data_IF_650711957450
#
_entry.id   IF_650711957450
#
_cell.length_a   1.000
_cell.length_b   1.000
_cell.length_c   1.000
_cell.angle_alpha   90.00
_cell.angle_beta   90.00
_cell.angle_gamma   90.00
#
_symmetry.space_group_name_H-M   'P 1'
#
loop_
_entity.id
_entity.type
_entity.pdbx_description
1 polymer ?
#
# COMPACT_ATOMS: atom_id res chain seq x y z
N UNK A 1 49.80 -24.31 6.87
CA UNK A 1 48.75 -24.50 5.72
C UNK A 1 47.88 -25.01 6.38
N UNK A 2 47.07 -23.81 7.28
CA UNK A 2 45.58 -23.41 7.89
C UNK A 2 44.71 -22.65 7.49
N UNK A 3 43.74 -23.51 7.68
CA UNK A 3 42.64 -22.76 7.55
C UNK A 3 42.10 -22.05 8.61
N UNK A 4 41.44 -20.66 7.71
CA UNK A 4 40.48 -19.59 8.42
C UNK A 4 39.48 -19.11 7.57
N UNK A 5 38.92 -19.15 8.34
CA UNK A 5 37.42 -18.54 8.45
C UNK A 5 36.41 -17.73 7.49
N UNK A 6 35.48 -18.37 7.04
CA UNK A 6 34.08 -17.78 6.74
C UNK A 6 33.82 -16.35 7.76
N UNK A 7 34.05 -14.98 7.44
CA UNK A 7 34.01 -14.06 7.37
C UNK A 7 34.22 -12.91 6.34
N UNK A 8 33.61 -13.04 5.40
CA UNK A 8 34.07 -12.34 4.28
C UNK A 8 32.47 -11.74 4.03
N UNK A 9 31.17 -11.75 4.24
CA UNK A 9 30.17 -11.51 3.81
C UNK A 9 28.98 -10.75 4.44
N UNK A 10 29.52 -10.59 6.06
CA UNK A 10 28.55 -9.96 6.63
C UNK A 10 29.09 -8.89 7.67
N UNK A 11 29.41 -7.99 6.81
CA UNK A 11 29.66 -6.65 7.44
C UNK A 11 29.50 -5.48 6.81
N UNK A 12 28.60 -5.20 6.09
CA UNK A 12 28.47 -3.87 5.39
C UNK A 12 26.73 -3.15 5.43
N UNK A 13 25.72 -3.71 6.93
CA UNK A 13 24.93 -3.00 6.81
C UNK A 13 24.55 -2.64 8.32
N UNK A 14 25.51 -1.88 8.73
CA UNK A 14 25.73 -1.14 10.10
C UNK A 14 26.04 0.37 9.96
N UNK A 15 24.97 1.23 10.45
CA UNK A 15 24.82 2.30 9.70
C UNK A 15 23.56 3.58 10.33
N UNK A 16 23.03 3.26 11.98
CA UNK A 16 22.59 4.13 12.21
C UNK A 16 21.38 4.74 11.48
N UNK A 17 20.37 4.25 11.71
CA UNK A 17 18.78 5.35 11.46
C UNK A 17 19.33 5.68 12.79
N UNK A 18 19.79 7.15 13.17
CA UNK A 18 18.96 8.16 14.03
C UNK A 18 17.61 8.62 13.44
N UNK A 19 16.76 8.34 13.60
CA UNK A 19 15.96 9.20 12.87
C UNK A 19 16.44 10.69 13.75
N UNK A 20 15.91 11.50 12.64
CA UNK A 20 16.91 13.21 13.14
C UNK A 20 15.26 13.90 13.70
N UNK A 21 15.67 14.24 14.78
CA UNK A 21 14.92 15.35 15.48
C UNK A 21 15.29 16.75 14.81
N UNK A 22 14.73 17.56 14.68
CA UNK A 22 13.72 18.57 15.00
C UNK A 22 13.26 19.44 13.45
N UNK A 23 11.65 19.84 13.88
CA UNK A 23 11.16 20.72 13.39
C UNK A 23 9.80 21.09 12.95
N UNK A 24 9.08 20.28 13.46
CA UNK A 24 7.71 20.32 12.83
C UNK A 24 6.75 19.75 13.92
N UNK A 25 5.98 20.80 14.33
CA UNK A 25 4.95 20.47 15.27
C UNK A 25 3.82 19.38 14.75
N UNK A 26 3.86 18.51 14.81
CA UNK A 26 3.07 17.09 14.79
C UNK A 26 3.24 15.91 16.31
N UNK A 27 2.55 16.60 16.88
CA UNK A 27 2.81 15.68 18.66
C UNK A 27 3.05 14.23 18.16
N UNK A 28 3.37 13.59 19.42
CA UNK A 28 3.22 11.79 18.73
C UNK A 28 2.82 10.81 19.10
N UNK A 29 1.78 10.48 18.59
CA UNK A 29 1.02 9.08 18.56
C UNK A 29 1.28 8.22 19.50
N UNK A 30 1.28 7.61 20.59
CA UNK A 30 1.95 6.49 21.26
C UNK A 30 1.57 5.46 20.76
N UNK A 31 1.90 4.81 19.82
CA UNK A 31 2.21 3.66 18.79
C UNK A 31 2.89 2.72 19.86
N UNK A 32 1.79 1.35 19.99
CA UNK A 32 2.54 0.27 21.08
C UNK A 32 3.32 -0.03 19.77
N UNK A 33 4.74 -0.04 20.09
CA UNK A 33 5.40 -1.03 19.21
C UNK A 33 5.21 -2.26 19.59
N UNK A 34 4.53 -3.08 18.68
CA UNK A 34 4.78 -4.51 17.92
C UNK A 34 6.30 -4.15 17.70
N UNK A 35 7.24 -4.97 17.98
CA UNK A 35 8.48 -4.49 17.78
C UNK A 35 9.39 -4.85 16.37
N UNK A 36 10.16 -4.00 16.08
CA UNK A 36 11.63 -3.84 15.02
C UNK A 36 11.28 -4.26 13.76
N UNK A 37 11.15 -2.47 12.93
CA UNK A 37 11.50 -2.61 11.81
C UNK A 37 12.43 -3.17 10.93
N UNK A 38 12.96 -4.32 11.72
CA UNK A 38 13.91 -5.21 11.36
C UNK A 38 13.38 -6.67 10.76
N UNK A 39 11.81 -7.06 11.35
CA UNK A 39 10.97 -8.04 10.95
C UNK A 39 9.93 -7.26 9.78
N UNK A 40 10.16 -7.32 9.07
CA UNK A 40 9.63 -6.87 7.90
C UNK A 40 9.83 -8.13 6.67
N UNK A 41 8.69 -8.95 6.31
CA UNK A 41 8.91 -9.89 5.07
C UNK A 41 8.25 -9.03 3.98
N UNK A 42 9.35 -8.78 3.04
CA UNK A 42 9.63 -7.97 1.98
C UNK A 42 9.19 -8.98 0.80
N UNK A 43 8.30 -8.57 0.09
CA UNK A 43 7.96 -8.89 -1.34
C UNK A 43 8.40 -8.07 -2.43
N UNK A 44 9.31 -7.98 -2.76
CA UNK A 44 10.26 -7.04 -3.51
C UNK A 44 10.04 -7.53 -5.01
N UNK A 45 9.94 -8.89 -5.32
CA UNK A 45 9.97 -9.44 -6.76
C UNK A 45 8.09 -9.62 -7.38
N UNK A 46 7.62 -9.48 -8.25
CA UNK A 46 7.22 -9.35 -9.14
C UNK A 46 6.75 -10.24 -9.10
N UNK A 47 5.40 -11.41 -8.93
CA UNK A 47 5.04 -12.36 -8.78
C UNK A 47 5.14 -13.28 -7.18
N UNK A 48 6.14 -12.64 -6.66
CA UNK A 48 6.18 -13.20 -5.41
C UNK A 48 5.17 -13.66 -4.61
N UNK A 49 5.03 -14.47 -3.86
CA UNK A 49 4.28 -14.87 -3.30
C UNK A 49 4.21 -15.59 -1.56
N UNK A 50 3.27 -15.31 -0.36
CA UNK A 50 3.26 -15.29 0.44
C UNK A 50 2.12 -16.29 0.98
N UNK A 51 1.66 -17.38 1.86
CA UNK A 51 0.77 -17.73 2.33
C UNK A 51 0.32 -17.49 3.93
N UNK A 52 -0.62 -17.01 4.30
CA UNK A 52 -1.21 -16.46 5.85
C UNK A 52 -2.16 -17.40 6.10
N UNK A 53 -1.70 -18.20 7.54
CA UNK A 53 -2.96 -18.87 8.24
C UNK A 53 -3.37 -18.62 8.77
N UNK A 54 -4.98 -18.01 9.89
CA UNK A 54 -5.48 -17.64 10.51
C UNK A 54 -5.33 -18.67 11.90
N UNK A 55 -5.17 -17.17 12.66
CA UNK A 55 -4.76 -18.10 14.43
C UNK A 55 -6.07 -18.81 14.39
N UNK A 56 -6.33 -19.64 15.70
CA UNK A 56 -7.40 -19.69 16.47
C UNK A 56 -9.01 -19.34 16.46
N UNK A 57 -8.83 -17.82 16.38
CA UNK A 57 -10.13 -17.25 16.16
C UNK A 57 -9.97 -16.67 15.15
N UNK A 58 -9.50 -17.37 14.19
CA UNK A 58 -9.66 -16.32 12.54
C UNK A 58 -8.45 -15.44 12.62
N UNK A 59 -9.39 -14.42 11.70
CA UNK A 59 -8.35 -13.37 11.44
C UNK A 59 -8.76 -12.10 12.24
N UNK A 60 -7.56 -11.39 12.99
CA UNK A 60 -8.24 -10.00 13.14
C UNK A 60 -8.45 -9.37 12.11
N UNK A 61 -8.90 -7.73 11.90
CA UNK A 61 -9.17 -6.98 11.15
C UNK A 61 -7.51 -6.33 10.49
N UNK A 62 -7.64 -6.70 9.23
CA UNK A 62 -6.13 -6.65 8.16
C UNK A 62 -6.81 -5.03 7.74
N UNK A 63 -5.47 -4.30 7.99
CA UNK A 63 -5.15 -2.66 7.57
C UNK A 63 -4.06 -3.01 6.60
N UNK A 64 -4.76 -2.23 5.26
CA UNK A 64 -3.54 -1.88 4.09
C UNK A 64 -3.66 -0.41 3.85
N UNK A 65 -2.48 0.38 4.46
CA UNK A 65 -1.67 1.51 4.06
C UNK A 65 -0.73 2.08 2.80
N UNK A 66 -0.60 2.70 2.38
CA UNK A 66 -0.22 3.54 1.21
C UNK A 66 1.18 4.58 2.52
N UNK A 67 2.21 4.61 1.96
CA UNK A 67 3.20 5.22 2.55
C UNK A 67 4.27 5.52 1.56
N UNK A 68 4.89 6.83 1.03
CA UNK A 68 5.40 7.15 0.08
C UNK A 68 6.77 7.90 0.90
N UNK A 69 7.96 8.13 0.44
CA UNK A 69 8.94 9.08 0.55
C UNK A 69 8.67 10.17 -0.52
N UNK A 70 8.60 11.55 0.64
CA UNK A 70 8.54 12.57 -0.05
C UNK A 70 9.84 13.12 -0.51
N UNK A 71 9.87 13.53 -2.16
CA UNK A 71 11.11 13.79 -2.42
C UNK A 71 11.73 15.35 -1.59
N UNK A 72 13.14 15.43 -1.25
CA UNK A 72 13.73 16.42 -0.01
C UNK A 72 13.49 17.69 -1.02
N UNK A 73 12.28 18.59 -0.54
CA UNK A 73 12.46 19.75 -0.85
C UNK A 73 13.63 20.85 -0.83
N UNK A 74 13.88 20.89 -1.89
CA UNK A 74 15.10 21.30 -2.39
C UNK A 74 14.55 22.76 -1.49
N UNK A 75 15.54 22.85 -0.08
CA UNK A 75 15.36 24.50 0.40
C UNK A 75 16.65 25.47 0.08
N UNK A 76 16.64 25.44 -1.92
CA UNK A 76 17.18 26.37 -2.17
C UNK A 76 17.11 28.05 -2.02
N UNK A 77 17.58 28.65 -1.75
CA UNK A 77 17.43 30.41 -1.12
C UNK A 77 16.92 30.77 -3.11
N UNK A 78 17.63 30.67 -4.22
CA UNK A 78 17.15 30.90 -5.77
C UNK A 78 16.28 30.57 -6.20
N UNK A 79 15.40 29.28 -5.45
CA UNK A 79 13.87 29.21 -5.88
C UNK A 79 12.90 29.89 -6.22
N UNK A 80 13.18 31.17 -5.58
CA UNK A 80 11.92 32.17 -5.66
C UNK A 80 11.55 33.20 -6.85
N UNK A 81 12.70 33.02 -7.40
CA UNK A 81 12.80 33.91 -8.96
C UNK A 81 11.86 32.33 -10.48
N UNK A 82 12.38 31.61 -10.08
CA UNK A 82 10.97 30.63 -11.09
C UNK A 82 9.81 30.08 -10.88
N UNK A 83 9.20 30.82 -11.40
CA UNK A 83 7.36 30.47 -11.03
C UNK A 83 7.15 29.46 -11.63
N UNK A 84 7.29 27.91 -11.02
CA UNK A 84 7.20 26.63 -11.17
C UNK A 84 7.63 25.80 -10.02
N UNK A 85 7.10 25.93 -9.03
CA UNK A 85 7.50 24.91 -8.74
C UNK A 85 6.74 23.87 -8.58
N UNK A 86 8.05 22.13 -8.41
CA UNK A 86 7.33 20.60 -9.11
C UNK A 86 6.43 20.53 -7.94
N UNK A 87 4.68 20.62 -8.79
CA UNK A 87 3.66 19.89 -7.89
C UNK A 87 3.80 18.83 -7.82
N UNK A 88 3.42 18.95 -6.27
CA UNK A 88 3.34 17.66 -5.47
C UNK A 88 2.40 16.65 -6.21
N UNK A 89 2.37 15.18 -5.99
CA UNK A 89 2.26 13.90 -6.59
C UNK A 89 1.25 13.57 -5.54
N UNK A 90 -0.08 13.62 -5.80
CA UNK A 90 -1.00 13.12 -4.90
C UNK A 90 -1.43 11.65 -5.37
N UNK A 91 -0.87 10.82 -4.50
CA UNK A 91 -0.63 9.28 -4.19
C UNK A 91 -2.37 8.75 -3.63
N UNK A 92 -3.24 8.17 -4.27
CA UNK A 92 -4.24 7.60 -3.66
C UNK A 92 -4.11 5.91 -3.75
N UNK A 93 -5.06 5.39 -2.44
CA UNK A 93 -4.93 4.02 -2.38
C UNK A 93 -6.55 3.48 -2.63
N UNK A 94 -6.29 2.05 -3.60
CA UNK A 94 -8.07 2.05 -3.87
C UNK A 94 -7.68 0.52 -3.87
N UNK A 95 -8.69 -0.20 -4.03
CA UNK A 95 -8.67 -1.74 -4.21
C UNK A 95 -10.32 -2.18 -5.02
N UNK A 96 -10.05 -3.51 -5.62
CA UNK A 96 -10.84 -4.03 -6.07
C UNK A 96 -11.02 -5.42 -5.51
N UNK A 97 -12.65 -5.77 -5.26
CA UNK A 97 -13.00 -6.80 -4.29
C UNK A 97 -13.66 -7.57 -5.06
N UNK A 98 -14.20 -8.99 -4.58
CA UNK A 98 -15.36 -9.89 -4.97
C UNK A 98 -15.34 -10.88 -4.02
N UNK A 99 -16.54 -10.53 -3.40
CA UNK A 99 -16.94 -11.52 -2.15
C UNK A 99 -17.06 -12.98 -3.24
N UNK A 100 -17.28 -13.98 -1.89
CA UNK A 100 -17.99 -15.45 -2.31
C UNK A 100 -19.20 -15.51 -3.11
N UNK A 101 -19.97 -14.51 -2.57
CA UNK A 101 -21.76 -14.98 -3.26
C UNK A 101 -20.80 -14.15 -4.75
N UNK A 102 -20.17 -13.44 -5.25
CA UNK A 102 -19.66 -13.60 -7.02
C UNK A 102 -20.34 -11.62 -6.49
N UNK A 103 -20.55 -10.96 -5.89
CA UNK A 103 -21.02 -9.49 -5.65
C UNK A 103 -19.72 -9.11 -5.54
N UNK A 104 -19.52 -7.91 -6.73
CA UNK A 104 -17.74 -7.51 -7.09
C UNK A 104 -18.07 -5.52 -6.66
N UNK A 105 -16.98 -5.19 -6.06
CA UNK A 105 -16.95 -3.81 -6.08
C UNK A 105 -15.67 -3.19 -5.92
N UNK A 106 -15.08 -1.57 -6.06
CA UNK A 106 -14.42 -1.04 -5.99
C UNK A 106 -14.63 -0.20 -4.29
N UNK A 107 -13.08 0.06 -4.10
CA UNK A 107 -12.87 1.15 -3.10
C UNK A 107 -12.14 1.76 -3.54
N UNK A 108 -12.65 3.53 -3.80
CA UNK A 108 -12.17 4.55 -4.01
C UNK A 108 -12.60 5.68 -3.53
N UNK A 109 -11.86 6.61 -3.40
CA UNK A 109 -11.97 7.58 -2.59
C UNK A 109 -12.36 8.83 -4.08
N UNK A 110 -12.14 8.60 -5.33
CA UNK A 110 -13.04 9.05 -6.61
C UNK A 110 -14.15 8.48 -6.97
N UNK A 111 -15.40 8.65 -6.33
CA UNK A 111 -16.49 8.58 -6.89
C UNK A 111 -17.60 7.75 -5.45
N UNK A 112 -16.76 8.11 -4.22
CA UNK A 112 -17.07 7.82 -3.01
C UNK A 112 -17.46 6.85 -2.91
N UNK A 113 -17.11 5.86 -2.87
CA UNK A 113 -16.55 4.38 -2.77
C UNK A 113 -15.87 4.23 -1.20
N UNK A 114 -16.17 4.43 -0.17
CA UNK A 114 -15.64 3.85 1.13
C UNK A 114 -16.00 2.58 1.51
N UNK A 115 -17.02 1.63 1.12
CA UNK A 115 -17.21 0.87 1.76
C UNK A 115 -17.95 0.94 3.50
N UNK A 116 -17.71 -0.67 3.95
CA UNK A 116 -18.28 -0.20 5.55
C UNK A 116 -17.91 -1.62 5.94
N UNK A 117 -17.58 -1.81 7.35
CA UNK A 117 -17.16 -3.40 8.03
C UNK A 117 -18.36 -3.60 8.79
N UNK A 118 -19.41 -3.26 8.60
CA UNK A 118 -20.61 -3.56 9.82
C UNK A 118 -21.41 -4.57 8.36
N UNK A 119 -22.03 -4.07 7.26
CA UNK A 119 -22.36 -4.69 6.02
C UNK A 119 -21.11 -5.22 5.20
N UNK A 120 -21.68 -5.83 4.05
CA UNK A 120 -21.05 -6.21 2.73
C UNK A 120 -20.80 -4.59 1.96
N UNK A 121 -19.25 -4.82 1.25
CA UNK A 121 -18.41 -5.18 1.19
C UNK A 121 -17.58 -6.10 2.26
N UNK A 122 -18.03 -5.65 3.79
CA UNK A 122 -17.19 -5.70 4.99
C UNK A 122 -15.41 -5.53 4.92
N UNK A 123 -15.25 -4.50 4.43
CA UNK A 123 -14.04 -3.57 4.31
C UNK A 123 -14.44 -1.86 3.97
N UNK A 124 -13.49 -1.19 4.27
CA UNK A 124 -14.01 -0.28 4.44
C UNK A 124 -12.73 0.89 3.89
N UNK A 125 -12.53 2.09 3.15
CA UNK A 125 -11.28 2.63 2.79
C UNK A 125 -11.57 3.89 3.62
N UNK A 126 -10.39 4.44 4.11
CA UNK A 126 -10.61 5.73 5.12
C UNK A 126 -11.09 6.91 4.41
N UNK A 127 -12.17 7.81 4.76
CA UNK A 127 -12.55 9.07 4.30
C UNK A 127 -11.52 9.75 4.49
N UNK A 128 -10.66 10.48 3.83
CA UNK A 128 -9.72 11.26 3.29
C UNK A 128 -9.81 12.47 5.04
N UNK A 129 -8.88 12.71 5.24
CA UNK A 129 -9.08 14.06 6.50
C UNK A 129 -8.23 14.78 5.82
N UNK A 130 -8.79 15.70 4.85
CA UNK A 130 -8.17 16.69 4.48
C UNK A 130 -8.30 17.94 5.47
N UNK A 131 -8.19 17.91 6.42
CA UNK A 131 -7.98 18.50 7.61
C UNK A 131 -6.61 18.32 8.36
N UNK A 132 -5.70 18.46 8.01
CA UNK A 132 -3.96 17.89 8.35
C UNK A 132 -3.95 18.16 10.08
N UNK A 133 -5.15 17.47 10.77
CA UNK A 133 -5.21 17.94 12.32
C UNK A 133 -4.98 16.49 12.55
N UNK A 134 -5.36 15.31 12.01
CA UNK A 134 -5.13 14.15 12.70
C UNK A 134 -3.85 13.32 12.32
N UNK A 135 -3.57 12.21 13.70
CA UNK A 135 -2.25 11.49 13.74
C UNK A 135 -2.55 10.11 12.60
N UNK A 136 -2.09 9.69 11.59
CA UNK A 136 -2.42 8.21 11.21
C UNK A 136 -1.92 8.42 9.84
N UNK A 137 -1.86 7.17 9.20
CA UNK A 137 -1.62 6.88 7.76
C UNK A 137 -2.66 7.97 6.83
N UNK A 138 -1.87 8.12 5.79
CA UNK A 138 -2.69 9.46 4.74
C UNK A 138 -4.46 8.86 4.58
N UNK A 139 -3.89 7.93 3.96
CA UNK A 139 -5.11 6.61 3.48
C UNK A 139 -5.01 5.62 3.53
N UNK A 140 -5.46 5.00 4.43
CA UNK A 140 -6.04 2.77 4.68
C UNK A 140 -7.35 2.18 4.20
N UNK A 141 -7.08 1.07 3.52
CA UNK A 141 -7.95 -0.07 3.46
C UNK A 141 -7.92 -0.99 4.63
N UNK A 142 -9.36 -1.16 5.34
CA UNK A 142 -9.75 -1.97 6.73
C UNK A 142 -10.26 -2.69 6.14
N UNK A 143 -9.83 -4.46 6.40
CA UNK A 143 -10.69 -5.61 5.88
C UNK A 143 -11.22 -6.23 7.50
N UNK A 144 -12.35 -6.36 7.46
CA UNK A 144 -12.64 -7.49 8.61
C UNK A 144 -12.35 -8.41 8.53
N UNK A 145 -10.98 -9.22 9.63
CA UNK A 145 -10.72 -10.42 9.40
C UNK A 145 -12.65 -11.48 10.09
N UNK A 146 -13.10 -10.87 10.87
CA UNK A 146 -14.12 -11.95 11.47
C UNK A 146 -15.30 -12.07 10.13
N UNK A 147 -14.86 -11.46 8.49
CA UNK A 147 -16.00 -11.53 7.55
C UNK A 147 -15.02 -12.26 6.32
N UNK A 148 -13.40 -12.04 6.54
CA UNK A 148 -12.81 -13.15 5.50
C UNK A 148 -13.07 -14.07 4.74
N UNK A 149 -13.63 -14.96 5.37
CA UNK A 149 -14.13 -16.18 4.54
C UNK A 149 -15.78 -15.68 3.52
N UNK A 150 -15.97 -14.22 3.98
CA UNK A 150 -17.16 -13.63 2.77
C UNK A 150 -16.34 -13.16 1.56
N UNK A 151 -14.87 -12.77 1.54
CA UNK A 151 -14.01 -11.83 0.68
C UNK A 151 -13.54 -13.14 -0.09
N UNK A 152 -13.34 -13.27 -1.24
CA UNK A 152 -13.37 -14.20 -2.38
C UNK A 152 -11.70 -13.68 -2.54
N UNK A 153 -11.21 -12.52 -3.11
CA UNK A 153 -10.07 -11.78 -3.31
C UNK A 153 -10.35 -10.24 -3.45
N UNK A 154 -9.17 -9.60 -2.97
CA UNK A 154 -8.91 -8.05 -3.09
C UNK A 154 -7.74 -7.83 -4.20
N UNK A 155 -7.82 -7.03 -4.86
CA UNK A 155 -6.85 -6.40 -5.56
C UNK A 155 -6.26 -5.39 -4.94
N UNK A 156 -5.02 -4.96 -4.73
CA UNK A 156 -4.68 -3.48 -3.75
C UNK A 156 -4.23 -3.05 -5.30
N UNK A 157 -4.55 -1.51 -5.42
CA UNK A 157 -3.72 -0.23 -5.90
C UNK A 157 -3.59 0.68 -5.51
N UNK A 158 -2.81 1.31 -6.34
CA UNK A 158 -2.72 2.83 -5.94
C UNK A 158 -2.36 3.66 -7.61
N UNK A 159 -2.85 5.08 -7.15
CA UNK A 159 -2.91 5.63 -8.61
C UNK A 159 -2.57 7.09 -8.29
N UNK A 160 -1.96 7.98 -9.31
CA UNK A 160 -1.58 9.40 -9.42
C UNK A 160 -2.97 9.88 -9.89
N UNK A 161 -3.82 11.11 -9.27
CA UNK A 161 -4.91 11.69 -10.09
C UNK A 161 -4.89 12.94 -10.17
N UNK A 162 -3.96 13.37 -9.70
CA UNK A 162 -3.71 14.99 -10.57
C UNK A 162 -1.90 15.08 -10.44
N UNK A 163 -0.99 15.41 -11.31
CA UNK A 163 0.31 15.60 -11.89
C UNK A 163 1.13 14.23 -13.13
N UNK A 164 2.40 14.70 -13.10
CA UNK A 164 3.18 13.79 -13.78
C UNK A 164 3.27 12.38 -12.92
N UNK A 165 2.85 11.68 -13.62
CA UNK A 165 3.51 10.19 -13.25
C UNK A 165 4.98 10.10 -12.78
N UNK A 166 5.43 9.96 -11.36
CA UNK A 166 6.36 9.89 -11.11
C UNK A 166 6.91 9.19 -10.05
N UNK A 167 7.02 7.66 -10.16
CA UNK A 167 6.80 6.83 -9.52
C UNK A 167 7.94 6.47 -9.11
N UNK A 168 9.20 6.63 -9.93
CA UNK A 168 10.97 7.12 -9.54
C UNK A 168 11.20 7.88 -8.63
N UNK A 169 9.82 8.95 -8.27
CA UNK A 169 10.78 10.13 -7.10
C UNK A 169 9.61 9.77 -5.93
N UNK A 170 8.82 9.11 -5.61
CA UNK A 170 7.79 8.55 -4.87
C UNK A 170 8.33 7.61 -3.70
N UNK A 171 8.47 6.84 -4.81
CA UNK A 171 9.29 5.37 -4.05
C UNK A 171 7.96 5.10 -3.26
N UNK A 172 6.56 4.45 -3.34
CA UNK A 172 5.85 4.13 -2.70
C UNK A 172 5.57 2.77 -2.06
N UNK A 173 5.30 2.81 -1.32
CA UNK A 173 5.59 1.01 -0.26
C UNK A 173 4.17 1.32 0.23
N UNK A 174 2.95 0.16 -0.24
CA UNK A 174 2.41 -0.34 0.44
C UNK A 174 2.69 -1.11 1.60
N UNK A 175 1.90 -0.94 3.01
CA UNK A 175 2.40 -1.60 3.85
C UNK A 175 0.82 -2.54 4.19
N UNK A 176 0.88 -4.05 4.58
CA UNK A 176 0.38 -4.93 5.13
C UNK A 176 0.34 -5.22 7.11
N UNK A 177 -0.70 -4.97 7.60
CA UNK A 177 -0.87 -5.10 9.14
C UNK A 177 -1.55 -6.18 8.82
N UNK A 178 -1.24 -7.34 9.48
CA UNK A 178 -2.07 -8.83 9.57
C UNK A 178 -1.58 -9.31 10.90
N UNK A 179 -2.75 -9.28 11.67
CA UNK A 179 -2.09 -8.95 13.24
C UNK A 179 -1.92 -10.34 13.89
N UNK A 180 -1.12 -10.68 14.15
CA UNK A 180 -0.24 -11.85 14.62
C UNK A 180 0.56 -12.39 13.41
N UNK A 181 1.22 -11.58 12.42
CA UNK A 181 2.32 -11.84 11.65
C UNK A 181 3.10 -10.72 11.69
N UNK A 182 4.39 -10.66 11.18
CA UNK A 182 5.30 -9.55 10.84
C UNK A 182 4.57 -8.64 9.90
N UNK A 183 4.92 -7.33 9.77
CA UNK A 183 4.42 -6.32 8.72
C UNK A 183 5.35 -7.02 7.13
N UNK A 184 3.92 -6.46 6.49
CA UNK A 184 4.15 -7.14 5.55
C UNK A 184 4.69 -5.86 4.19
N UNK A 185 5.57 -5.95 3.48
CA UNK A 185 5.70 -4.48 2.54
C UNK A 185 6.26 -5.19 1.32
N UNK A 186 4.91 -4.83 0.31
CA UNK A 186 5.05 -4.38 -0.98
C UNK A 186 6.22 -2.89 -1.34
N UNK A 187 7.23 -3.43 -1.92
CA UNK A 187 7.78 -2.19 -2.58
C UNK A 187 7.83 -2.46 -4.11
N UNK A 188 7.67 -1.44 -4.60
CA UNK A 188 7.52 -1.16 -6.30
C UNK A 188 9.07 -0.98 -6.64
N UNK A 189 9.38 -2.33 -6.72
CA UNK A 189 11.21 -2.20 -7.10
C UNK A 189 11.07 -2.01 -8.89
N UNK A 190 10.00 -1.91 -9.44
CA UNK A 190 10.23 -1.43 -10.47
C UNK A 190 9.13 -0.83 -11.15
N UNK A 191 9.11 0.60 -12.13
CA UNK A 191 8.02 1.63 -12.05
C UNK A 191 7.99 1.82 -13.54
N UNK A 192 6.75 2.72 -13.64
CA UNK A 192 6.54 3.27 -15.72
C UNK A 192 6.02 4.26 -15.41
N UNK A 193 6.56 5.76 -15.57
CA UNK A 193 6.12 6.55 -15.25
C UNK A 193 5.47 7.46 -16.39
N UNK A 194 5.06 6.33 -17.56
CA UNK A 194 3.30 6.53 -17.91
C UNK A 194 2.72 5.98 -18.14
N UNK A 195 2.73 5.91 -16.94
CA UNK A 195 1.01 4.96 -16.45
C UNK A 195 0.54 4.99 -15.19
N UNK A 196 -0.51 5.81 -15.16
CA UNK A 196 -0.97 6.20 -13.81
C UNK A 196 -1.77 5.39 -12.57
N UNK A 197 -1.59 4.45 -12.77
CA UNK A 197 -2.10 2.96 -11.93
C UNK A 197 -1.04 1.75 -11.55
N UNK A 198 -1.25 1.62 -10.48
CA UNK A 198 0.29 0.35 -10.46
C UNK A 198 -1.05 -0.65 -9.58
N UNK A 199 -1.65 -1.61 -10.28
CA UNK A 199 -1.74 -2.67 -9.14
C UNK A 199 -0.84 -3.19 -8.68
N UNK A 200 -0.50 -3.11 -7.23
CA UNK A 200 0.12 -3.58 -6.62
C UNK A 200 0.44 -4.93 -5.60
N UNK A 201 -0.81 -5.24 -4.94
CA UNK A 201 -0.89 -6.59 -4.42
C UNK A 201 -2.28 -7.21 -4.62
N UNK A 202 -2.08 -8.53 -4.70
CA UNK A 202 -3.53 -9.48 -4.35
C UNK A 202 -3.45 -9.58 -3.07
N UNK A 203 -4.68 -9.94 -2.65
CA UNK A 203 -5.21 -10.97 -1.86
C UNK A 203 -5.88 -12.04 -1.98
N UNK A 204 -6.03 -13.43 -2.25
CA UNK A 204 -7.01 -14.42 -2.35
C UNK A 204 -6.85 -15.27 -1.21
N UNK A 205 -8.52 -15.42 -0.65
CA UNK A 205 -8.95 -16.50 0.11
C UNK A 205 -9.05 -17.72 -0.42
N UNK A 206 -7.67 -18.50 0.18
CA UNK A 206 -7.36 -19.87 -0.36
C UNK A 206 -8.09 -20.97 1.00
N UNK A 207 -9.09 -21.31 1.09
CA UNK A 207 -9.42 -22.42 2.44
C UNK A 207 -9.53 -21.70 3.54
N UNK A 208 -9.70 -20.39 3.53
CA UNK A 208 -9.86 -19.75 5.03
C UNK A 208 -8.41 -19.27 5.63
N UNK A 209 -7.60 -19.09 4.48
CA UNK A 209 -6.15 -18.59 4.59
C UNK A 209 -5.89 -17.22 3.38
N UNK A 210 -5.33 -16.51 3.68
CA UNK A 210 -4.54 -15.44 2.81
C UNK A 210 -3.92 -16.01 1.86
N UNK A 211 -3.36 -15.70 0.94
CA UNK A 211 -2.48 -15.74 0.01
C UNK A 211 -2.42 -14.14 -0.60
N UNK A 212 -0.61 -14.14 -0.50
CA UNK A 212 -0.63 -12.06 -0.64
C UNK A 212 0.51 -12.69 -1.94
N UNK A 213 -0.35 -11.81 -2.96
CA UNK A 213 1.40 -11.98 -4.21
C UNK A 213 1.08 -10.33 -4.30
N UNK A 214 2.67 -10.37 -5.04
CA UNK A 214 2.90 -9.14 -5.43
C UNK A 214 2.47 -9.06 -6.64
N UNK A 215 2.50 -7.90 -7.44
CA UNK A 215 1.71 -8.02 -8.89
C UNK A 215 2.80 -6.92 -9.45
N UNK A 216 2.86 -5.55 -8.48
CA UNK A 216 3.53 -5.11 -9.24
C UNK A 216 3.60 -4.14 -10.80
N UNK A 217 2.73 -4.70 -10.87
CA UNK A 217 2.11 -4.65 -12.40
C UNK A 217 1.29 -2.60 -12.92
N UNK A 218 1.56 -2.11 -14.18
CA UNK A 218 0.95 -0.93 -14.39
C UNK A 218 -0.15 -0.81 -15.42
N UNK A 219 -0.65 -0.09 -15.48
CA UNK A 219 -1.96 -0.03 -16.49
C UNK A 219 -2.24 1.51 -16.52
N UNK A 220 -2.91 2.48 -17.87
CA UNK A 220 -3.72 3.46 -18.41
C UNK A 220 -4.24 3.47 -17.73
N UNK A 221 -5.37 2.92 -16.87
CA UNK A 221 -6.11 3.15 -16.29
C UNK A 221 -6.96 2.11 -15.46
N UNK A 222 -7.54 2.45 -14.90
CA UNK A 222 -8.71 1.31 -13.68
C UNK A 222 -9.64 0.49 -14.98
N UNK A 223 -10.23 0.51 -16.11
CA UNK A 223 -10.71 -0.50 -16.88
C UNK A 223 -9.92 -1.41 -17.37
N UNK A 224 -8.91 -0.68 -17.95
CA UNK A 224 -7.14 -1.65 -18.25
C UNK A 224 -6.55 -2.81 -17.41
N UNK A 225 -6.91 -2.19 -15.89
CA UNK A 225 -6.39 -3.20 -14.85
C UNK A 225 -7.82 -4.24 -14.69
N UNK A 226 -8.80 -3.94 -14.34
CA UNK A 226 -9.58 -4.65 -14.52
C UNK A 226 -10.12 -5.59 -15.34
N UNK A 227 -9.41 -5.26 -16.61
CA UNK A 227 -10.03 -6.62 -17.78
C UNK A 227 -8.35 -7.22 -17.81
N UNK A 228 -7.43 -6.91 -17.32
CA UNK A 228 -6.29 -7.91 -17.08
C UNK A 228 -6.37 -8.79 -15.50
N UNK A 229 -7.08 -7.91 -14.56
CA UNK A 229 -7.76 -8.78 -13.48
C UNK A 229 -8.69 -10.04 -13.43
N UNK A 230 -9.45 -9.68 -14.32
CA UNK A 230 -11.02 -9.89 -14.43
C UNK A 230 -11.69 -10.27 -13.51
N UNK A 231 -12.29 -8.97 -12.92
CA UNK A 231 -12.82 -8.64 -11.88
C UNK A 231 -14.63 -8.51 -12.35
N UNK A 232 -14.11 -7.86 -13.72
CA UNK A 232 -15.64 -7.95 -15.02
C UNK A 232 -16.41 -6.30 -13.93
N UNK A 233 -16.05 -5.75 -13.83
CA UNK A 233 -17.05 -3.93 -13.25
C UNK A 233 -17.53 -3.56 -14.22
N UNK A 234 -18.84 -3.26 -14.23
CA UNK A 234 -19.72 -2.19 -14.79
C UNK A 234 -19.27 -0.78 -15.07
N UNK A 235 -17.80 -0.66 -15.68
CA UNK A 235 -17.49 0.38 -16.19
C UNK A 235 -18.53 1.22 -17.41
N UNK A 236 -18.83 2.13 -16.39
CA UNK A 236 -20.27 3.32 -17.56
C UNK A 236 -18.83 4.03 -18.31
N UNK A 237 -19.49 4.63 -19.24
CA UNK A 237 -19.02 5.78 -20.00
C UNK A 237 -18.23 7.13 -18.87
N UNK A 238 -16.83 6.59 -18.10
CA UNK A 238 -16.56 7.71 -17.13
C UNK A 238 -15.88 8.71 -17.92
N UNK A 239 -16.66 10.24 -18.13
CA UNK A 239 -16.10 10.88 -18.33
C UNK A 239 -15.05 11.82 -17.23
N UNK A 240 -13.89 11.57 -17.55
CA UNK A 240 -12.68 12.71 -16.91
C UNK A 240 -13.15 13.90 -16.33
#
# INVERSE_FOLDING_TARGET
MADVSTRGLMAATRGRAKFSGHGGLGAAGKRVASGAADNCDLLSEPGASIAITPGQRGFEDITIGAAWDEPPAEVGFFAKLFKGAPQGVDLDLGCFYELADGQRGVLQAFGNKFGRLDAPPWMRLSEDARSGEAEGDDEHITISGAHWDDVRRVLIYIYIYDGAPRWSAIKPRVMLDIPGENDLAVILSVHNDRLPVCAVGGLENVRGGIKLTNHTEYFPGHLEMDRAFGFGMPWGDGRK
#
